data_IF_753678851129
#
_entry.id   IF_753678851129
#
_cell.length_a   1.000
_cell.length_b   1.000
_cell.length_c   1.000
_cell.angle_alpha   90.00
_cell.angle_beta   90.00
_cell.angle_gamma   90.00
#
_symmetry.space_group_name_H-M   'P 1'
#
loop_
_entity.id
_entity.type
_entity.pdbx_description
1 polymer ?
#
# COMPACT_ATOMS: atom_id res chain seq x y z
N UNK A 1 3.98 -4.14 1.96
CA UNK A 1 3.55 -3.09 0.72
C UNK A 1 3.80 -3.76 -0.59
N UNK A 2 4.60 -4.49 -1.04
CA UNK A 2 5.01 -4.75 -2.33
C UNK A 2 4.24 -5.79 -3.34
N UNK A 3 3.75 -6.71 -2.62
CA UNK A 3 2.55 -7.45 -3.03
C UNK A 3 1.28 -6.80 -3.86
N UNK A 4 0.41 -7.50 -3.11
CA UNK A 4 -1.21 -7.25 -3.60
C UNK A 4 -1.12 -5.63 -4.23
N UNK A 5 -0.82 -4.56 -2.83
CA UNK A 5 -1.25 -3.42 -3.35
C UNK A 5 -0.09 -2.25 -4.02
N UNK A 6 1.03 -2.68 -4.68
CA UNK A 6 1.57 -2.29 -5.46
C UNK A 6 0.79 -2.13 -6.95
N UNK A 7 -0.05 -3.29 -7.07
CA UNK A 7 -0.73 -3.63 -8.45
C UNK A 7 -1.85 -2.65 -7.98
N UNK A 8 -2.59 -2.39 -7.31
CA UNK A 8 -3.41 -1.08 -7.13
C UNK A 8 -3.05 -0.08 -7.05
N UNK A 9 -1.81 0.44 -6.43
CA UNK A 9 -1.21 1.88 -6.59
C UNK A 9 -0.85 1.80 -8.40
N UNK A 10 -0.47 1.04 -9.00
CA UNK A 10 0.25 1.44 -10.51
C UNK A 10 -1.40 1.60 -10.97
N UNK A 11 -2.17 0.63 -11.00
CA UNK A 11 -3.66 0.97 -11.58
C UNK A 11 -4.44 2.37 -11.40
N UNK A 12 -4.03 2.58 -10.00
CA UNK A 12 -4.41 3.76 -9.61
C UNK A 12 -3.83 5.18 -10.32
N UNK A 13 -2.50 5.05 -10.32
CA UNK A 13 -2.05 6.11 -11.20
C UNK A 13 -2.18 5.82 -12.90
N UNK A 14 -2.65 4.96 -13.10
CA UNK A 14 -3.27 4.90 -14.93
C UNK A 14 -4.52 5.77 -15.07
N UNK A 15 -5.43 5.20 -13.77
CA UNK A 15 -6.67 5.96 -13.64
C UNK A 15 -6.35 7.66 -13.61
N UNK A 16 -5.87 7.92 -12.55
CA UNK A 16 -6.05 9.25 -12.14
C UNK A 16 -4.70 10.39 -12.14
N UNK A 17 -4.00 9.50 -12.39
CA UNK A 17 -2.73 10.26 -13.12
C UNK A 17 -1.30 10.20 -11.95
N UNK A 18 -0.53 11.35 -11.55
CA UNK A 18 0.39 11.31 -10.49
C UNK A 18 -0.65 11.38 -9.23
N UNK A 19 0.49 10.70 -8.49
CA UNK A 19 0.37 10.94 -6.93
C UNK A 19 1.15 11.85 -6.09
N UNK A 20 0.47 13.10 -5.68
CA UNK A 20 1.19 14.45 -5.09
C UNK A 20 1.58 13.96 -3.85
N UNK A 21 0.78 12.97 -2.86
CA UNK A 21 1.72 12.64 -1.69
C UNK A 21 0.91 11.71 -0.86
N UNK A 22 1.37 11.38 0.06
CA UNK A 22 0.39 9.77 0.34
C UNK A 22 0.74 9.69 2.24
N UNK A 23 0.08 8.62 2.84
CA UNK A 23 0.46 8.31 4.23
C UNK A 23 -0.40 6.69 3.66
N UNK A 24 1.16 5.83 4.30
CA UNK A 24 0.97 4.58 4.67
C UNK A 24 0.93 4.21 6.28
N UNK A 25 0.14 2.88 6.28
CA UNK A 25 -0.23 2.07 7.20
C UNK A 25 0.86 0.89 7.13
N UNK A 26 1.37 0.36 8.13
CA UNK A 26 1.69 -1.05 8.23
C UNK A 26 1.23 -1.83 9.28
N UNK A 27 1.28 -3.04 8.96
CA UNK A 27 1.51 -3.87 10.65
C UNK A 27 1.48 -5.34 10.08
N UNK A 28 2.45 -5.74 11.11
CA UNK A 28 2.89 -7.10 11.25
C UNK A 28 2.05 -8.12 12.29
N UNK A 29 1.75 -9.01 11.75
CA UNK A 29 0.69 -10.06 12.54
C UNK A 29 1.49 -11.37 12.77
N UNK A 30 2.34 -11.88 11.85
CA UNK A 30 2.95 -13.25 11.54
C UNK A 30 4.56 -12.55 11.73
N UNK A 31 4.83 -12.66 13.26
CA UNK A 31 6.32 -12.29 13.49
C UNK A 31 7.64 -12.98 13.40
N UNK A 32 7.28 -14.76 12.82
CA UNK A 32 8.10 -15.46 12.33
C UNK A 32 7.27 -16.35 11.19
N UNK A 33 8.36 -17.25 10.26
CA UNK A 33 7.86 -17.65 9.15
C UNK A 33 8.31 -18.46 9.11
N UNK A 34 8.73 -19.65 8.98
CA UNK A 34 9.39 -20.44 8.78
C UNK A 34 10.74 -20.94 9.42
N UNK A 35 10.13 -20.16 10.90
CA UNK A 35 11.30 -20.61 11.91
C UNK A 35 12.73 -19.41 12.12
N UNK A 36 12.18 -18.62 11.25
CA UNK A 36 12.46 -17.26 11.08
C UNK A 36 12.15 -16.24 11.26
N UNK A 37 12.44 -15.03 11.97
CA UNK A 37 12.10 -13.44 11.62
C UNK A 37 11.36 -12.75 10.82
N UNK A 38 10.06 -12.70 11.09
CA UNK A 38 9.68 -12.14 9.40
C UNK A 38 9.79 -10.71 9.24
N UNK A 39 9.92 -10.50 8.00
CA UNK A 39 10.42 -8.82 7.82
C UNK A 39 9.24 -8.59 6.68
N UNK A 40 8.46 -8.94 6.60
CA UNK A 40 7.17 -8.90 5.89
C UNK A 40 5.59 -7.61 6.96
N UNK A 41 5.40 -6.82 5.98
CA UNK A 41 4.27 -6.82 6.11
C UNK A 41 3.12 -7.39 6.12
N UNK A 42 2.02 -7.77 6.85
CA UNK A 42 0.65 -8.78 6.55
C UNK A 42 -0.49 -7.81 6.33
N UNK A 43 0.12 -6.62 6.31
CA UNK A 43 -1.45 -5.49 6.48
C UNK A 43 -0.84 -4.06 5.57
N UNK A 44 -1.15 -3.72 4.59
CA UNK A 44 -0.95 -2.11 4.07
C UNK A 44 -1.96 -1.83 3.76
N UNK A 45 -2.48 -0.11 4.47
CA UNK A 45 -2.92 0.83 3.81
C UNK A 45 -2.47 2.16 3.40
N UNK A 46 -3.21 2.26 2.23
CA UNK A 46 -2.59 3.78 1.76
C UNK A 46 -3.74 5.11 1.93
N UNK A 47 -3.82 6.01 2.11
CA UNK A 47 -4.38 6.84 1.57
C UNK A 47 -3.97 8.07 0.92
N UNK A 48 -4.08 8.72 -0.27
CA UNK A 48 -3.43 9.30 -0.98
C UNK A 48 -4.01 10.64 -1.90
N UNK A 49 -3.15 11.56 -1.79
CA UNK A 49 -4.10 13.03 -2.73
C UNK A 49 -3.37 12.75 -4.28
N UNK A 50 -4.50 12.79 -5.14
CA UNK A 50 -3.63 12.78 -6.46
C UNK A 50 -3.34 14.40 -7.21
N UNK A 51 -2.38 14.52 -8.10
CA UNK A 51 -2.16 16.05 -8.99
C UNK A 51 -3.44 16.69 -9.32
N UNK A 52 -4.51 15.94 -9.94
CA UNK A 52 -5.29 16.47 -10.56
C UNK A 52 -6.86 16.60 -9.18
N UNK A 53 -6.42 16.67 -8.21
CA UNK A 53 -7.21 16.65 -6.72
C UNK A 53 -8.30 15.93 -6.21
N UNK A 54 -7.71 14.50 -6.71
CA UNK A 54 -8.56 13.12 -6.23
C UNK A 54 -7.88 12.97 -5.28
N UNK A 55 -8.76 12.07 -4.50
CA UNK A 55 -8.35 11.03 -2.90
C UNK A 55 -8.70 9.60 -3.26
N UNK A 56 -7.74 9.21 -2.55
CA UNK A 56 -7.90 7.31 -2.52
C UNK A 56 -7.52 7.53 -1.08
N UNK A 57 -8.23 5.82 -0.75
CA UNK A 57 -8.16 4.91 -0.33
C UNK A 57 -7.79 3.68 -0.29
N UNK A 58 -7.05 2.71 0.14
CA UNK A 58 -6.28 1.39 -0.47
C UNK A 58 -5.76 0.76 0.38
N UNK A 59 -6.58 -0.88 0.28
CA UNK A 59 -5.59 -1.59 1.36
C UNK A 59 -5.73 -2.51 1.08
N UNK A 60 -4.82 -3.95 1.76
CA UNK A 60 -4.22 -5.12 1.40
C UNK A 60 -4.08 -5.82 2.55
N UNK A 61 -4.03 -6.94 2.67
CA UNK A 61 -4.06 -8.13 3.64
C UNK A 61 -3.53 -9.47 2.56
#
# INVERSE_FOLDING_TARGET
>A
LGDMLSHRINFAHELFGDMKRLVAGLKQFIFDRQGAPSDLDDWSALMVEFANGATGMMESS
#
